data_IF_911511258025
#
_entry.id   IF_911511258025
#
_cell.length_a   1.000
_cell.length_b   1.000
_cell.length_c   1.000
_cell.angle_alpha   90.00
_cell.angle_beta   90.00
_cell.angle_gamma   90.00
#
_symmetry.space_group_name_H-M   'P 1'
#
loop_
_entity.id
_entity.type
_entity.pdbx_description
1 polymer ?
#
# COMPACT_ATOMS: atom_id res chain seq x y z
N UNK A 1 -1.87 -25.08 -29.81
CA UNK A 1 -0.55 -23.99 -29.79
C UNK A 1 -1.21 -23.06 -28.52
N UNK A 2 -2.05 -22.96 -28.30
CA UNK A 2 -2.26 -21.92 -26.56
C UNK A 2 -2.41 -22.89 -25.65
N UNK A 3 -2.62 -24.10 -25.73
CA UNK A 3 -2.10 -24.99 -24.66
C UNK A 3 -1.27 -25.30 -23.76
N UNK A 4 -0.35 -25.37 -25.22
CA UNK A 4 1.62 -25.70 -24.92
C UNK A 4 2.27 -24.12 -24.49
N UNK A 5 1.79 -23.04 -24.60
CA UNK A 5 2.16 -21.89 -24.63
C UNK A 5 1.66 -21.90 -23.09
N UNK A 6 0.45 -21.75 -22.32
CA UNK A 6 -0.41 -21.82 -20.80
C UNK A 6 1.00 -23.18 -20.06
N UNK A 7 1.35 -24.16 -21.11
CA UNK A 7 2.32 -25.06 -20.21
C UNK A 7 3.89 -24.78 -19.79
N UNK A 8 3.88 -23.89 -20.83
CA UNK A 8 5.28 -23.34 -20.90
C UNK A 8 5.75 -22.73 -20.15
N UNK A 9 4.71 -21.39 -20.00
CA UNK A 9 4.16 -20.56 -18.78
C UNK A 9 4.32 -21.24 -17.07
N UNK A 10 4.22 -21.89 -16.75
CA UNK A 10 3.82 -22.71 -15.54
C UNK A 10 2.28 -22.96 -15.63
N UNK A 11 1.50 -23.00 -16.38
CA UNK A 11 -0.10 -23.10 -16.56
C UNK A 11 -0.33 -24.69 -17.18
N UNK A 12 0.45 -25.47 -16.30
CA UNK A 12 0.49 -27.05 -16.97
C UNK A 12 -0.42 -28.18 -16.56
N UNK A 13 -2.03 -27.16 -15.93
CA UNK A 13 -3.25 -27.99 -15.27
C UNK A 13 -4.13 -27.16 -15.97
N UNK A 14 -5.29 -27.94 -16.37
CA UNK A 14 -6.49 -26.65 -16.40
C UNK A 14 -7.23 -25.64 -15.69
N UNK A 15 -6.96 -26.17 -14.44
CA UNK A 15 -7.10 -25.62 -13.36
C UNK A 15 -6.39 -23.84 -12.98
N UNK A 16 -5.35 -24.17 -13.14
CA UNK A 16 -3.95 -23.19 -13.34
C UNK A 16 -4.61 -22.14 -14.53
N UNK A 17 -4.82 -23.13 -15.73
CA UNK A 17 -5.04 -22.38 -16.68
C UNK A 17 -6.13 -21.48 -16.85
N UNK A 18 -7.22 -22.10 -15.93
CA UNK A 18 -8.56 -21.37 -16.19
C UNK A 18 -8.91 -20.05 -14.89
N UNK A 19 -7.65 -20.38 -13.77
CA UNK A 19 -7.45 -19.73 -13.05
C UNK A 19 -7.00 -17.99 -13.40
N UNK A 20 -5.91 -18.26 -14.13
CA UNK A 20 -5.46 -17.05 -15.02
C UNK A 20 -6.21 -16.68 -16.36
N UNK A 21 -7.12 -17.46 -17.07
CA UNK A 21 -7.79 -17.03 -18.27
C UNK A 21 -9.12 -16.09 -17.87
N UNK A 22 -9.82 -16.71 -16.62
CA UNK A 22 -10.99 -16.31 -16.36
C UNK A 22 -11.20 -15.52 -14.85
N UNK A 23 -11.49 -14.35 -14.58
CA UNK A 23 -11.66 -13.76 -13.56
C UNK A 23 -12.23 -14.53 -12.88
N UNK A 24 -13.46 -15.26 -13.14
CA UNK A 24 -14.28 -16.02 -11.98
C UNK A 24 -13.92 -17.17 -11.55
N UNK A 25 -12.42 -17.75 -11.67
CA UNK A 25 -12.03 -18.49 -11.25
C UNK A 25 -10.32 -17.85 -10.33
N UNK A 26 -10.54 -16.67 -10.45
CA UNK A 26 -8.94 -16.29 -9.68
C UNK A 26 -9.09 -16.47 -8.67
N UNK A 27 -8.24 -16.88 -7.82
CA UNK A 27 -8.38 -17.29 -6.44
C UNK A 27 -6.61 -16.32 -5.75
N UNK A 28 -7.52 -15.31 -4.87
CA UNK A 28 -6.21 -14.26 -4.46
C UNK A 28 -5.39 -15.19 -3.41
N UNK A 29 -3.98 -15.16 -3.30
CA UNK A 29 -3.55 -15.04 -2.29
C UNK A 29 -3.74 -14.41 -0.92
N UNK A 30 -4.09 -15.60 0.38
CA UNK A 30 -4.43 -15.04 1.52
C UNK A 30 -3.26 -13.41 1.50
N UNK A 31 -3.95 -12.53 2.34
CA UNK A 31 -2.93 -11.47 2.76
C UNK A 31 -1.54 -11.56 3.24
N UNK A 32 -1.52 -12.83 4.33
CA UNK A 32 -0.39 -13.63 4.63
C UNK A 32 0.59 -14.40 4.28
N UNK A 33 0.32 -14.01 3.04
CA UNK A 33 1.26 -14.63 1.95
C UNK A 33 2.37 -13.21 1.64
N UNK A 34 2.27 -12.25 1.77
CA UNK A 34 2.98 -10.91 1.89
C UNK A 34 3.85 -10.99 3.24
N UNK A 35 5.14 -10.97 2.65
CA UNK A 35 6.19 -11.03 3.62
C UNK A 35 5.81 -9.97 5.15
N UNK A 36 5.75 -10.07 6.10
CA UNK A 36 5.41 -8.87 6.92
C UNK A 36 4.61 -8.02 7.46
N UNK A 37 3.20 -8.83 6.94
CA UNK A 37 1.47 -7.90 6.72
C UNK A 37 1.26 -8.21 8.28
N UNK A 38 1.35 -9.49 8.75
CA UNK A 38 0.97 -9.49 9.92
C UNK A 38 1.51 -8.51 11.01
N UNK A 39 2.98 -8.58 10.73
CA UNK A 39 3.62 -7.69 11.72
C UNK A 39 3.40 -6.03 11.57
N UNK A 40 2.94 -5.62 10.47
CA UNK A 40 2.66 -4.16 9.88
C UNK A 40 1.60 -3.73 10.39
N UNK A 41 0.75 -5.05 9.99
CA UNK A 41 -1.17 -4.84 10.55
C UNK A 41 -1.33 -4.75 11.94
N UNK A 42 -0.03 -5.15 12.63
CA UNK A 42 -0.63 -5.70 14.28
C UNK A 42 0.04 -4.04 14.75
N UNK A 43 1.26 -3.42 14.43
CA UNK A 43 1.85 -2.04 14.30
C UNK A 43 0.94 -1.26 14.22
N UNK A 44 0.19 -1.38 12.90
CA UNK A 44 -1.06 -0.35 12.85
C UNK A 44 -1.80 -0.34 13.53
N UNK A 45 -2.40 -1.24 14.18
CA UNK A 45 -3.55 -1.17 14.96
C UNK A 45 -3.57 -1.00 16.81
N UNK A 46 -2.17 -1.27 16.81
CA UNK A 46 -1.74 -0.53 17.89
C UNK A 46 -1.43 0.92 18.10
N UNK A 47 -0.81 1.59 16.87
CA UNK A 47 -0.19 2.95 16.75
C UNK A 47 -2.01 3.51 16.64
N UNK A 48 -3.06 3.06 15.93
CA UNK A 48 -4.65 3.41 15.66
C UNK A 48 -4.96 3.57 17.04
N UNK A 49 -4.89 2.44 18.31
CA UNK A 49 -5.34 2.41 19.68
C UNK A 49 -4.73 3.14 20.52
N UNK A 50 -3.40 3.69 20.32
CA UNK A 50 -2.75 4.53 20.98
C UNK A 50 -2.89 6.35 20.40
N UNK A 51 -3.91 6.49 19.63
CA UNK A 51 -4.29 7.66 18.92
C UNK A 51 -3.64 8.51 18.20
N UNK A 52 -2.21 7.70 17.62
CA UNK A 52 -1.27 7.98 16.71
C UNK A 52 -1.53 8.49 15.52
N UNK A 53 -0.57 9.71 15.48
CA UNK A 53 -1.00 10.92 14.06
C UNK A 53 -0.04 8.92 13.12
N UNK A 54 -0.73 9.40 11.65
CA UNK A 54 -0.13 7.83 11.08
C UNK A 54 -0.12 8.91 9.42
N UNK A 55 1.07 9.22 9.17
CA UNK A 55 1.74 9.73 7.59
C UNK A 55 1.82 8.42 6.80
N UNK A 56 0.72 8.88 5.40
CA UNK A 56 1.12 7.98 4.49
C UNK A 56 2.26 8.87 3.35
N UNK A 57 3.09 8.32 3.04
CA UNK A 57 3.74 8.64 1.84
C UNK A 57 3.96 7.31 0.47
N UNK A 58 3.13 8.36 -0.47
CA UNK A 58 2.80 7.60 -1.23
C UNK A 58 3.43 7.93 -2.72
N UNK A 59 3.66 7.16 -3.95
CA UNK A 59 4.65 7.42 -5.01
C UNK A 59 2.86 7.88 -5.79
N UNK A 60 4.08 8.74 -7.25
CA UNK A 60 2.90 9.37 -7.85
C UNK A 60 2.82 8.42 -9.04
N UNK A 61 2.85 7.57 -9.24
CA UNK A 61 1.96 6.37 -10.27
C UNK A 61 1.10 6.38 -9.77
N UNK A 62 0.05 5.66 -10.97
CA UNK A 62 -1.29 5.49 -10.88
C UNK A 62 -1.44 4.17 -9.89
N UNK A 63 -0.65 3.29 -9.58
CA UNK A 63 -0.56 2.55 -8.07
C UNK A 63 -0.36 3.19 -6.88
N UNK A 64 0.80 3.85 -6.88
CA UNK A 64 1.25 4.41 -5.79
C UNK A 64 0.02 5.39 -5.43
N UNK A 65 -0.77 5.93 -6.13
CA UNK A 65 -1.67 6.85 -5.96
C UNK A 65 -3.28 6.13 -5.95
N UNK A 66 -3.32 5.03 -6.22
CA UNK A 66 -4.46 4.14 -5.67
C UNK A 66 -4.37 3.89 -4.50
N UNK A 67 -3.24 2.90 -4.30
CA UNK A 67 -3.03 2.54 -2.99
C UNK A 67 -2.86 3.66 -1.74
N UNK A 68 -2.18 4.50 -1.98
CA UNK A 68 -2.39 5.99 -1.12
C UNK A 68 -3.80 6.52 -0.51
N UNK A 69 -4.63 6.13 -1.94
CA UNK A 69 -5.94 6.76 -1.88
C UNK A 69 -7.17 5.81 -0.80
N UNK A 70 -6.89 4.23 -1.42
CA UNK A 70 -7.39 3.43 -0.68
C UNK A 70 -6.83 3.63 1.11
N UNK A 71 -5.48 3.22 1.26
CA UNK A 71 -4.82 3.38 2.63
C UNK A 71 -5.39 4.38 3.16
N UNK A 72 -5.27 5.73 2.90
CA UNK A 72 -5.48 7.03 3.66
C UNK A 72 -7.25 6.78 3.38
N UNK A 73 -7.88 6.47 3.14
CA UNK A 73 -9.97 6.62 3.38
C UNK A 73 -9.78 5.45 4.69
N UNK A 74 -9.18 4.18 4.33
CA UNK A 74 -9.20 3.12 5.57
C UNK A 74 -8.73 3.55 6.98
N UNK A 75 -7.58 4.07 6.88
CA UNK A 75 -7.16 4.46 7.88
C UNK A 75 -7.96 5.62 8.88
N UNK A 76 -8.34 6.75 7.96
CA UNK A 76 -9.45 7.70 8.63
C UNK A 76 -10.68 7.13 8.98
N UNK A 77 -11.21 6.31 8.50
CA UNK A 77 -11.90 5.35 8.92
C UNK A 77 -12.33 5.03 10.34
N UNK A 78 -10.77 4.34 10.45
CA UNK A 78 -10.69 3.50 11.52
C UNK A 78 -9.83 4.66 12.52
N UNK A 79 -9.29 5.88 12.73
CA UNK A 79 -8.24 6.31 13.08
C UNK A 79 -8.71 7.95 13.94
N UNK A 80 -9.22 8.39 12.87
CA UNK A 80 -10.37 9.51 12.63
C UNK A 80 -9.42 10.66 11.12
N UNK A 81 -10.34 11.44 11.06
CA UNK A 81 -9.90 12.27 9.94
C UNK A 81 -8.23 12.71 10.44
N UNK A 82 -8.47 13.22 11.54
CA UNK A 82 -7.33 14.53 12.03
C UNK A 82 -6.34 13.66 12.52
N UNK A 83 -6.22 12.38 12.59
CA UNK A 83 -4.75 11.39 13.21
C UNK A 83 -4.61 11.06 11.93
N UNK A 84 -4.73 10.91 10.28
CA UNK A 84 -4.52 10.95 9.54
C UNK A 84 -3.78 12.04 8.24
N UNK A 85 -2.94 11.97 8.01
CA UNK A 85 -2.18 12.80 7.12
C UNK A 85 -1.54 11.81 5.62
N UNK A 86 -1.15 12.47 4.41
CA UNK A 86 -0.43 11.82 3.57
C UNK A 86 0.41 12.95 2.70
N UNK A 87 1.39 12.20 2.00
CA UNK A 87 2.10 13.11 1.18
C UNK A 87 1.95 12.02 0.09
N UNK A 88 1.90 12.98 -1.70
CA UNK A 88 2.44 12.00 -2.72
C UNK A 88 3.52 12.67 -3.65
N UNK A 89 4.33 12.72 -3.57
CA UNK A 89 5.69 13.60 -4.11
C UNK A 89 5.42 13.83 -5.78
N UNK A 90 5.83 15.43 -5.66
CA UNK A 90 5.80 15.26 -7.50
C UNK A 90 6.77 15.19 -7.97
N UNK A 91 6.58 14.02 -8.54
CA UNK A 91 7.47 13.73 -10.04
C UNK A 91 8.69 14.82 -10.58
N UNK A 92 8.12 15.75 -10.85
CA UNK A 92 8.73 16.60 -11.29
C UNK A 92 10.46 17.43 -10.43
N UNK A 93 9.75 17.32 -9.12
CA UNK A 93 10.10 18.91 -8.38
C UNK A 93 10.98 17.48 -7.40
N UNK A 94 10.83 16.35 -6.87
CA UNK A 94 10.49 15.43 -5.75
C UNK A 94 11.43 14.62 -6.04
N UNK A 95 11.22 13.87 -7.29
CA UNK A 95 11.65 12.38 -7.98
C UNK A 95 10.67 11.52 -7.23
N UNK A 96 11.79 10.29 -7.48
CA UNK A 96 10.74 8.77 -6.76
C UNK A 96 11.19 8.82 -5.32
N UNK A 97 10.43 8.05 -4.51
CA UNK A 97 10.57 7.60 -3.21
C UNK A 97 10.80 8.89 -2.23
N UNK A 98 10.98 8.76 -1.13
CA UNK A 98 11.53 9.71 -0.42
C UNK A 98 12.15 10.81 -0.13
N UNK A 99 12.06 11.62 -0.53
CA UNK A 99 12.76 13.13 -0.54
C UNK A 99 13.24 13.66 1.01
N UNK A 100 14.44 13.59 1.53
CA UNK A 100 14.60 14.29 2.73
C UNK A 100 14.81 15.05 3.66
N UNK A 101 14.58 16.02 2.08
CA UNK A 101 14.14 17.53 2.69
C UNK A 101 13.21 17.92 2.76
N UNK A 102 12.13 17.35 1.91
CA UNK A 102 10.37 17.03 1.96
C UNK A 102 10.17 16.60 3.26
N UNK A 103 10.53 15.19 3.64
CA UNK A 103 10.28 14.67 4.96
C UNK A 103 10.77 15.13 6.32
N UNK A 104 12.03 15.86 6.42
CA UNK A 104 12.35 17.23 7.51
C UNK A 104 10.94 17.80 7.20
N UNK A 105 11.01 18.71 6.43
CA UNK A 105 9.88 19.61 6.35
C UNK A 105 8.54 18.86 7.34
N UNK A 106 8.37 17.99 6.93
CA UNK A 106 6.61 17.13 7.65
C UNK A 106 6.72 17.24 8.74
N UNK A 107 8.02 16.30 8.94
CA UNK A 107 8.59 16.18 10.63
C UNK A 107 8.73 16.97 11.18
N UNK A 108 9.15 18.25 10.74
CA UNK A 108 8.96 19.66 11.75
C UNK A 108 7.80 20.37 11.62
N UNK A 109 6.47 20.00 11.19
CA UNK A 109 5.54 20.55 10.98
C UNK A 109 4.73 20.47 12.71
N UNK A 110 4.96 21.41 13.60
CA UNK A 110 3.93 20.77 14.81
C UNK A 110 2.90 20.74 15.09
N UNK A 111 2.23 20.92 13.81
CA UNK A 111 0.64 21.03 13.63
C UNK A 111 -0.25 19.53 13.61
N UNK A 112 1.14 18.94 13.37
CA UNK A 112 0.87 17.49 13.22
C UNK A 112 2.25 16.92 13.13
N UNK A 113 2.53 16.40 14.60
CA UNK A 113 3.78 15.23 15.19
C UNK A 113 3.52 13.91 14.64
N UNK A 114 4.08 13.08 13.81
CA UNK A 114 3.99 12.54 12.94
C UNK A 114 4.52 11.03 14.15
N UNK A 115 3.69 9.84 14.20
CA UNK A 115 3.87 8.85 14.98
C UNK A 115 4.42 7.89 14.41
N UNK A 116 3.93 7.97 13.40
CA UNK A 116 4.21 6.17 12.63
C UNK A 116 4.00 6.89 10.62
N UNK A 117 5.04 6.59 10.34
CA UNK A 117 5.22 6.74 8.57
C UNK A 117 4.99 5.26 8.26
N UNK A 118 4.18 5.22 6.60
CA UNK A 118 3.56 4.55 5.97
C UNK A 118 4.39 4.52 4.72
N UNK A 119 4.94 3.65 4.28
CA UNK A 119 4.86 4.22 2.35
C UNK A 119 4.90 2.80 1.71
#
# INVERSE_FOLDING_TARGET
>A
MIAQLLAQRGFDRPEKAQSFLNPNYYAPAPPTALFGVSEAAQLLHDAINAGQNLFVWGDFDVDGQTSTSLLVAALRKLAGDDNVRFHVPNRFSEGHGIRVETLQEKLADPTFPIDLLIT
#
